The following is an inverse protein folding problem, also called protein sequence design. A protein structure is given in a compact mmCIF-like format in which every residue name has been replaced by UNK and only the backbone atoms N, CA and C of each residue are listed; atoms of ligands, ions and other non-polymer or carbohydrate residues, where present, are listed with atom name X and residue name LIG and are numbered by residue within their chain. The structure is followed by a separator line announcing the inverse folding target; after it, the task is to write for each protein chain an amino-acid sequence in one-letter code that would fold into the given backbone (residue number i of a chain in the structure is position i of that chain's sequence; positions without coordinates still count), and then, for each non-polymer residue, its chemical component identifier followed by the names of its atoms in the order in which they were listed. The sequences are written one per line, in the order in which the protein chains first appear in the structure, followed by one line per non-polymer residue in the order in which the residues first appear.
data_IF_041814893516
#
_entry.id   IF_041814893516
#
_cell.length_a   1.000
_cell.length_b   1.000
_cell.length_c   1.000
_cell.angle_alpha   90.00
_cell.angle_beta   90.00
_cell.angle_gamma   90.00
#
_symmetry.space_group_name_H-M   'P 1'
#
loop_
_entity.id
_entity.type
_entity.pdbx_description
1 polymer ?
#
# COMPACT_ATOMS: atom_id res chain seq x y z
N UNK A 1 6.86 13.26 -9.76
CA UNK A 1 6.27 11.80 -9.66
C UNK A 1 6.04 11.82 -8.37
N UNK A 2 4.67 11.52 -7.87
CA UNK A 2 4.47 10.94 -6.32
C UNK A 2 5.35 8.98 -6.41
N UNK A 3 5.92 8.96 -4.97
CA UNK A 3 6.75 7.75 -4.78
C UNK A 3 5.55 6.83 -4.57
N UNK A 4 6.19 5.15 -4.93
CA UNK A 4 4.86 4.58 -4.88
C UNK A 4 4.83 3.74 -3.17
N UNK A 5 3.78 3.33 -2.94
CA UNK A 5 3.68 2.93 -1.54
C UNK A 5 4.69 2.07 -1.31
N UNK A 6 5.30 2.52 0.10
CA UNK A 6 6.08 0.88 0.54
C UNK A 6 5.14 -0.53 0.31
N UNK A 7 6.40 -1.54 0.31
CA UNK A 7 6.24 -2.86 0.60
C UNK A 7 5.95 -2.99 1.90
N UNK A 8 4.70 -3.63 2.58
CA UNK A 8 4.77 -4.32 3.70
C UNK A 8 5.46 -5.90 4.00
N UNK A 9 6.18 -5.81 4.53
CA UNK A 9 6.35 -7.11 4.82
C UNK A 9 5.76 -8.37 6.31
N UNK A 10 5.00 -7.83 6.80
CA UNK A 10 3.89 -8.32 7.79
C UNK A 10 4.63 -7.73 9.44
N UNK A 11 5.39 -7.04 9.36
CA UNK A 11 6.28 -7.02 10.59
C UNK A 11 5.33 -5.87 11.18
N UNK A 12 4.90 -5.83 12.57
CA UNK A 12 4.26 -4.64 13.27
C UNK A 12 4.86 -3.24 13.54
N UNK A 13 6.34 -3.38 13.72
CA UNK A 13 7.01 -1.96 13.83
C UNK A 13 6.66 -0.95 12.38
N UNK A 14 6.58 -1.69 11.49
CA UNK A 14 6.72 -1.28 9.78
C UNK A 14 5.42 -0.48 10.10
N UNK A 15 3.78 -1.26 10.38
CA UNK A 15 2.55 -1.08 9.91
C UNK A 15 2.19 0.11 9.47
N UNK A 16 2.75 1.38 10.83
CA UNK A 16 2.30 2.53 10.71
C UNK A 16 2.63 3.64 10.20
N UNK A 17 4.07 2.94 9.21
CA UNK A 17 4.48 3.89 8.40
C UNK A 17 4.61 3.32 6.60
N UNK A 18 4.11 1.78 6.92
CA UNK A 18 3.11 1.61 5.36
C UNK A 18 1.69 2.37 5.39
N UNK A 19 1.08 2.32 6.31
CA UNK A 19 -0.24 2.67 6.40
C UNK A 19 -0.06 4.46 5.53
N UNK A 20 0.85 5.02 6.53
CA UNK A 20 1.32 6.39 5.90
C UNK A 20 1.27 6.74 4.81
N UNK A 21 2.49 5.34 4.54
CA UNK A 21 2.84 5.46 2.75
C UNK A 21 1.31 5.34 1.52
N UNK A 22 0.44 4.95 2.18
CA UNK A 22 -0.70 4.07 1.69
C UNK A 22 -1.82 5.53 1.61
N UNK A 23 -1.78 6.28 2.56
CA UNK A 23 -3.16 7.31 2.47
C UNK A 23 -1.77 8.56 1.30
N UNK A 24 -0.42 9.12 1.47
CA UNK A 24 0.14 9.73 0.99
C UNK A 24 -0.45 9.09 -0.35
N UNK A 25 -0.57 8.29 -0.79
CA UNK A 25 -0.51 7.83 -2.54
C UNK A 25 -1.76 7.85 -3.07
N UNK A 26 -2.59 7.37 -1.92
CA UNK A 26 -4.28 7.22 -2.69
C UNK A 26 -4.71 9.03 -2.62
N UNK A 27 -4.21 9.82 -1.67
CA UNK A 27 -4.70 10.81 -1.42
C UNK A 27 -3.97 12.20 -1.93
N UNK A 28 -3.05 11.89 -2.30
CA UNK A 28 -1.92 12.58 -3.78
C UNK A 28 -2.66 11.97 -5.12
N UNK A 29 -3.00 10.85 -5.68
CA UNK A 29 -3.75 10.92 -6.54
C UNK A 29 -5.22 10.04 -6.33
N UNK A 30 -5.82 10.93 -5.70
CA UNK A 30 -7.37 10.39 -5.92
C UNK A 30 -8.01 10.10 -6.86
N UNK A 31 -7.65 10.71 -7.88
CA UNK A 31 -8.39 10.38 -9.22
C UNK A 31 -8.00 9.18 -9.81
N UNK A 32 -6.77 8.15 -9.19
CA UNK A 32 -6.36 6.96 -9.92
C UNK A 32 -7.46 5.95 -8.71
N UNK A 33 -7.90 6.49 -7.39
CA UNK A 33 -8.29 5.46 -6.66
C UNK A 33 -9.79 6.03 -5.91
N UNK A 34 -10.89 6.16 -7.29
CA UNK A 34 -12.07 6.62 -7.09
C UNK A 34 -13.22 5.99 -6.02
N UNK A 35 -12.61 4.96 -6.33
CA UNK A 35 -13.14 3.55 -5.55
C UNK A 35 -12.89 3.38 -4.06
N UNK A 36 -13.12 2.70 -2.78
CA UNK A 36 -12.84 1.49 -2.24
C UNK A 36 -11.94 0.17 -2.48
N UNK A 37 -12.89 0.02 -3.29
CA UNK A 37 -12.37 -1.37 -4.17
C UNK A 37 -11.00 -0.81 -4.89
N UNK A 38 -10.52 0.00 -5.40
CA UNK A 38 -9.59 0.78 -6.02
C UNK A 38 -8.13 0.68 -4.69
N UNK A 39 -8.84 1.54 -4.01
CA UNK A 39 -7.86 1.72 -2.50
C UNK A 39 -7.29 0.07 -1.72
N UNK A 40 -7.94 -0.33 -1.83
CA UNK A 40 -8.16 -2.06 -1.10
C UNK A 40 -7.12 -3.07 -1.78
N UNK A 41 -7.06 -2.58 -3.44
CA UNK A 41 -6.16 -3.47 -4.53
C UNK A 41 -5.22 -2.70 -4.48
N UNK A 42 -4.55 -1.43 -4.29
CA UNK A 42 -3.60 -0.64 -4.10
C UNK A 42 -2.93 -1.24 -2.77
N UNK A 43 -3.64 -1.05 -1.88
CA UNK A 43 -2.92 -1.78 -0.50
C UNK A 43 -2.29 -3.76 -0.69
N UNK A 44 -3.73 -4.03 -1.39
CA UNK A 44 -3.48 -5.43 -1.38
C UNK A 44 -1.81 -6.03 -2.26
N UNK A 45 -1.79 -4.60 -3.19
CA UNK A 45 -0.77 -5.13 -3.98
C UNK A 45 0.30 -4.58 -3.63
N UNK A 46 1.19 -4.24 -2.71
CA UNK A 46 1.91 -3.17 -1.72
C UNK A 46 2.31 -4.56 -0.25
N UNK A 47 0.92 -5.33 -0.42
CA UNK A 47 1.34 -6.19 0.81
C UNK A 47 3.00 -7.02 0.05
N UNK A 48 3.93 -7.48 0.72
CA UNK A 48 4.90 -8.65 0.36
C UNK A 48 4.30 -9.55 0.32
N UNK A 49 4.07 -10.21 -1.03
CA UNK A 49 3.62 -11.61 -1.09
C UNK A 49 5.00 -12.39 -0.08
N UNK A 50 3.79 -12.67 0.54
CA UNK A 50 3.94 -13.89 1.79
C UNK A 50 5.13 -14.91 0.78
N UNK A 51 6.25 -15.45 1.16
CA UNK A 51 6.84 -16.49 0.77
C UNK A 51 6.43 -17.50 0.56
N UNK A 52 5.18 -17.60 -0.51
CA UNK A 52 4.71 -19.42 -0.87
C UNK A 52 5.42 -19.45 -1.64
N UNK A 53 6.52 -20.24 -0.74
CA UNK A 53 7.91 -21.43 -1.10
C UNK A 53 8.94 -20.69 -1.04
N UNK A 54 9.77 -21.07 -0.54
CA UNK A 54 11.18 -21.82 -0.61
C UNK A 54 11.21 -22.80 0.98
#
# INVERSE_FOLDING_TARGET
KLADPLIFNGKRDQLESWLTSLQIVIWGKEQDYTTDKSKIMIALSHMAKDQVDK
#
